data_IF_163231164563
#
_entry.id   IF_163231164563
#
_cell.length_a   1.000
_cell.length_b   1.000
_cell.length_c   1.000
_cell.angle_alpha   90.00
_cell.angle_beta   90.00
_cell.angle_gamma   90.00
#
_symmetry.space_group_name_H-M   'P 1'
#
loop_
_entity.id
_entity.type
_entity.pdbx_description
1 polymer ?
#
# COMPACT_ATOMS: atom_id res chain seq x y z
N UNK A 1 26.70 -23.79 -5.82
CA UNK A 1 27.50 -24.05 -4.87
C UNK A 1 27.31 -22.70 -4.65
N UNK A 2 26.39 -22.45 -3.35
CA UNK A 2 26.30 -21.44 -2.67
C UNK A 2 27.89 -21.16 -2.00
N UNK A 3 28.50 -20.42 -2.47
CA UNK A 3 29.72 -19.94 -1.55
C UNK A 3 29.77 -19.01 -0.45
N UNK A 4 29.67 -19.47 1.54
CA UNK A 4 29.73 -18.87 2.07
C UNK A 4 30.11 -17.13 2.01
N UNK A 5 29.44 -15.97 1.94
CA UNK A 5 29.95 -14.46 2.77
C UNK A 5 30.49 -14.86 4.11
N UNK A 6 31.61 -14.96 4.14
CA UNK A 6 32.87 -15.35 5.50
C UNK A 6 32.73 -13.23 5.92
N UNK A 7 31.69 -12.75 7.17
CA UNK A 7 31.85 -12.22 7.51
C UNK A 7 33.67 -11.75 8.35
N UNK A 8 34.52 -10.82 7.87
CA UNK A 8 35.67 -10.65 8.85
C UNK A 8 34.96 -9.29 9.56
N UNK A 9 34.89 -8.63 11.06
CA UNK A 9 35.23 -7.75 11.56
C UNK A 9 36.67 -7.69 12.35
N UNK A 10 37.32 -6.28 12.37
CA UNK A 10 38.35 -6.31 13.33
C UNK A 10 38.20 -4.50 13.21
N UNK A 11 38.32 -4.61 14.95
CA UNK A 11 38.11 -3.61 15.91
C UNK A 11 39.21 -3.48 15.80
N UNK A 12 40.27 -2.03 15.45
CA UNK A 12 41.18 -1.14 15.85
C UNK A 12 40.44 -0.09 16.67
N UNK A 13 41.24 -0.29 17.61
CA UNK A 13 41.11 1.16 18.77
C UNK A 13 42.45 1.47 19.32
N UNK A 14 42.08 3.06 19.11
CA UNK A 14 43.16 4.18 19.78
C UNK A 14 43.58 3.69 21.34
N UNK A 15 44.78 3.34 21.63
CA UNK A 15 45.23 3.02 22.88
C UNK A 15 44.77 4.31 23.66
N UNK A 16 43.68 4.18 24.69
CA UNK A 16 43.82 5.45 25.59
C UNK A 16 43.37 4.53 27.10
N UNK A 17 44.63 5.00 27.83
CA UNK A 17 43.80 4.38 29.72
C UNK A 17 42.85 5.07 29.84
N UNK A 18 41.85 4.57 30.69
CA UNK A 18 41.21 4.62 31.50
C UNK A 18 39.85 5.23 30.98
N UNK A 19 38.59 4.65 30.89
CA UNK A 19 37.22 5.12 30.87
C UNK A 19 36.18 4.10 31.09
N UNK A 20 36.16 3.95 32.33
CA UNK A 20 34.99 2.84 32.57
C UNK A 20 33.27 3.54 32.18
N UNK A 21 32.81 2.63 30.97
CA UNK A 21 31.42 3.09 30.60
C UNK A 21 30.54 3.05 31.75
N UNK A 22 30.04 3.92 31.98
CA UNK A 22 28.67 3.59 33.18
C UNK A 22 27.85 3.18 32.10
N UNK A 23 27.20 1.80 32.04
CA UNK A 23 26.20 1.67 31.07
C UNK A 23 24.60 1.73 32.21
N UNK A 24 24.04 3.30 31.40
CA UNK A 24 22.80 3.58 32.26
C UNK A 24 22.53 2.91 31.56
N UNK A 25 21.36 1.73 31.59
CA UNK A 25 19.91 1.53 30.85
C UNK A 25 19.26 2.57 30.64
N UNK A 26 19.25 3.24 29.43
CA UNK A 26 18.25 3.85 29.24
C UNK A 26 16.92 3.24 28.57
N UNK A 27 15.93 3.29 29.38
CA UNK A 27 14.69 2.26 28.92
C UNK A 27 14.28 2.91 27.32
N UNK A 28 14.03 1.38 26.01
CA UNK A 28 13.10 2.10 25.03
C UNK A 28 12.52 2.26 25.62
N UNK A 29 11.70 3.61 24.63
CA UNK A 29 10.38 3.22 25.09
C UNK A 29 9.41 2.26 24.83
N UNK A 30 8.69 1.64 25.43
CA UNK A 30 8.00 0.72 25.08
C UNK A 30 6.81 1.24 24.48
N UNK A 31 6.20 0.85 23.08
CA UNK A 31 5.16 1.68 22.19
C UNK A 31 3.94 1.53 23.30
N UNK A 32 3.96 2.78 23.76
CA UNK A 32 2.01 2.47 24.26
C UNK A 32 1.20 2.21 23.44
N UNK A 33 0.36 1.60 23.55
CA UNK A 33 -0.68 0.99 22.72
C UNK A 33 -1.64 2.29 22.88
N UNK A 34 -1.81 2.87 21.37
CA UNK A 34 -2.17 3.80 21.32
C UNK A 34 -3.88 4.14 21.81
N UNK A 35 -3.19 4.80 22.81
CA UNK A 35 -5.03 5.45 23.97
C UNK A 35 -5.07 6.50 23.07
N UNK A 36 -5.36 6.35 22.07
CA UNK A 36 -6.41 7.33 21.12
C UNK A 36 -7.60 6.59 21.17
N UNK A 37 -8.17 6.31 22.21
CA UNK A 37 -10.03 6.25 22.83
C UNK A 37 -10.00 7.81 22.34
N UNK A 38 -10.40 8.46 21.34
CA UNK A 38 -11.01 9.82 21.13
C UNK A 38 -12.50 9.80 21.75
N UNK A 39 -12.82 10.60 22.86
CA UNK A 39 -13.78 10.43 23.50
C UNK A 39 -14.81 10.27 22.67
N UNK A 40 -15.96 9.46 22.29
CA UNK A 40 -16.92 9.48 21.17
C UNK A 40 -18.04 10.49 21.25
N UNK A 41 -18.07 11.45 21.21
CA UNK A 41 -19.45 12.49 20.78
C UNK A 41 -20.32 11.63 20.02
N UNK A 42 -20.81 10.14 20.12
CA UNK A 42 -21.67 9.39 19.46
C UNK A 42 -22.77 10.32 18.33
N UNK A 43 -23.25 10.73 18.60
CA UNK A 43 -24.56 11.24 18.04
C UNK A 43 -24.67 12.31 17.42
N UNK A 44 -23.52 13.13 16.75
CA UNK A 44 -23.21 14.10 15.36
C UNK A 44 -22.44 13.16 14.48
N UNK A 45 -21.14 12.17 15.11
CA UNK A 45 -20.69 11.37 14.12
C UNK A 45 -21.63 10.18 13.63
N UNK A 46 -22.75 9.83 14.20
CA UNK A 46 -23.54 8.62 14.02
C UNK A 46 -24.43 9.72 12.72
N UNK A 47 -24.96 11.19 13.24
CA UNK A 47 -25.72 12.18 12.49
C UNK A 47 -25.50 11.61 10.86
N UNK A 48 -24.59 12.56 10.83
CA UNK A 48 -22.96 12.85 10.05
C UNK A 48 -22.80 11.89 8.90
N UNK A 49 -22.97 10.66 9.55
CA UNK A 49 -22.51 9.08 8.40
C UNK A 49 -23.85 8.67 8.09
N UNK A 50 -25.09 8.79 8.61
CA UNK A 50 -26.18 8.84 8.35
C UNK A 50 -26.79 9.35 7.45
N UNK A 51 -26.15 10.80 7.51
CA UNK A 51 -26.08 11.88 6.17
C UNK A 51 -25.56 11.20 4.68
N UNK A 52 -24.07 11.13 5.14
CA UNK A 52 -23.14 11.04 4.10
C UNK A 52 -23.96 9.33 3.74
N UNK A 53 -24.24 8.59 4.07
CA UNK A 53 -24.37 7.01 3.95
C UNK A 53 -26.04 7.04 2.68
N UNK A 54 -26.79 8.28 3.06
CA UNK A 54 -28.10 8.60 2.65
C UNK A 54 -27.91 9.30 0.86
N UNK A 55 -26.65 10.18 1.09
CA UNK A 55 -26.78 11.09 -0.26
C UNK A 55 -26.01 10.05 -1.14
N UNK A 56 -25.28 9.65 -0.42
CA UNK A 56 -24.51 8.24 -1.70
C UNK A 56 -24.90 7.54 -1.96
N UNK A 57 -26.33 6.67 -1.45
CA UNK A 57 -27.30 6.15 -1.43
C UNK A 57 -27.95 6.36 -2.87
N UNK A 58 -28.86 7.52 -2.34
CA UNK A 58 -29.29 8.54 -3.44
C UNK A 58 -28.50 8.60 -4.64
N UNK A 59 -27.24 9.04 -4.95
CA UNK A 59 -26.55 8.97 -5.92
C UNK A 59 -25.89 7.57 -6.58
N UNK A 60 -25.99 6.54 -5.60
CA UNK A 60 -25.78 5.49 -6.07
C UNK A 60 -27.01 5.09 -7.24
N UNK A 61 -28.46 5.23 -6.75
CA UNK A 61 -29.36 5.08 -7.55
C UNK A 61 -30.06 5.58 -8.49
N UNK A 62 -29.51 6.98 -8.53
CA UNK A 62 -29.66 7.66 -9.88
C UNK A 62 -28.79 6.97 -10.85
N UNK A 63 -27.78 6.38 -10.70
CA UNK A 63 -27.22 5.48 -11.73
C UNK A 63 -27.60 3.75 -11.92
N UNK A 64 -29.03 3.64 -11.19
CA UNK A 64 -28.86 2.21 -11.47
C UNK A 64 -29.76 2.29 -12.44
N UNK A 65 -29.97 0.90 -13.08
CA UNK A 65 -30.46 0.35 -14.76
C UNK A 65 -30.89 -0.30 -15.00
N UNK A 66 -30.65 -1.45 -13.87
CA UNK A 66 -31.58 -2.99 -14.51
C UNK A 66 -33.09 -2.99 -13.58
N UNK A 67 -32.74 -2.64 -12.11
CA UNK A 67 -33.61 -2.31 -11.19
C UNK A 67 -33.33 -1.05 -10.35
N UNK A 68 -34.88 -0.13 -10.00
CA UNK A 68 -34.74 0.70 -9.38
C UNK A 68 -33.67 0.72 -8.22
N UNK A 69 -33.36 -0.49 -7.60
CA UNK A 69 -32.46 -0.75 -6.47
C UNK A 69 -31.09 -1.26 -6.25
N UNK A 70 -30.66 -1.46 -7.96
CA UNK A 70 -29.49 -2.16 -8.24
C UNK A 70 -28.74 -1.49 -8.97
N UNK A 71 -27.71 -0.88 -8.86
CA UNK A 71 -26.72 0.19 -9.23
C UNK A 71 -25.12 -0.35 -9.34
N UNK A 72 -24.81 -0.19 -10.95
CA UNK A 72 -23.17 -0.45 -11.34
C UNK A 72 -22.09 -0.38 -10.42
N UNK A 73 -22.82 0.78 -9.13
CA UNK A 73 -21.58 0.86 -8.04
C UNK A 73 -22.61 1.39 -6.90
N UNK A 74 -21.87 0.84 -5.95
CA UNK A 74 -22.90 1.26 -4.71
C UNK A 74 -21.77 2.04 -3.54
N UNK A 75 -21.32 3.42 -3.73
CA UNK A 75 -20.83 3.90 -2.71
C UNK A 75 -21.20 3.87 -1.69
N UNK A 76 -22.49 3.92 -0.73
CA UNK A 76 -22.36 3.14 0.77
C UNK A 76 -21.81 2.36 1.15
N UNK A 77 -21.56 1.02 0.17
CA UNK A 77 -20.84 -0.21 0.40
C UNK A 77 -19.65 0.35 1.21
N UNK A 78 -18.41 1.10 0.56
CA UNK A 78 -17.56 1.48 0.69
C UNK A 78 -17.56 2.43 1.86
N UNK A 79 -18.45 3.77 1.73
CA UNK A 79 -18.42 4.30 2.88
C UNK A 79 -18.39 3.39 4.23
N UNK A 80 -19.62 2.10 4.27
CA UNK A 80 -19.45 1.65 5.39
C UNK A 80 -18.66 1.07 6.05
N UNK A 81 -17.73 0.20 5.30
CA UNK A 81 -17.13 -0.79 5.26
C UNK A 81 -15.27 0.15 6.08
N UNK A 82 -15.37 1.61 5.30
CA UNK A 82 -14.37 2.47 5.81
C UNK A 82 -15.12 2.87 7.09
N UNK A 83 -15.69 3.35 7.16
CA UNK A 83 -16.98 3.80 8.78
C UNK A 83 -16.09 3.07 9.69
N UNK A 84 -16.36 1.60 9.63
CA UNK A 84 -16.16 0.23 10.58
C UNK A 84 -15.12 -0.01 10.76
N UNK A 85 -14.04 0.07 9.92
CA UNK A 85 -12.46 0.31 9.85
C UNK A 85 -11.73 1.17 10.59
N UNK A 86 -12.67 2.32 10.69
CA UNK A 86 -11.66 3.69 10.74
C UNK A 86 -12.51 4.16 12.62
N UNK A 87 -13.72 4.21 12.53
CA UNK A 87 -14.48 4.52 13.59
C UNK A 87 -15.00 3.35 14.54
N UNK A 88 -14.63 2.02 13.90
CA UNK A 88 -14.84 0.66 14.69
C UNK A 88 -16.39 0.30 14.79
N UNK A 89 -16.43 -0.67 15.00
CA UNK A 89 -18.13 -1.05 15.24
C UNK A 89 -18.82 -0.57 15.48
N UNK A 90 -19.04 0.33 16.78
CA UNK A 90 -19.82 1.28 17.20
C UNK A 90 -20.72 2.08 16.34
N UNK A 91 -19.93 2.34 15.13
CA UNK A 91 -20.94 3.11 13.74
C UNK A 91 -21.68 1.99 12.54
N UNK A 92 -22.66 0.82 13.52
CA UNK A 92 -23.38 0.45 12.77
C UNK A 92 -24.50 0.94 12.67
N UNK A 93 -25.33 1.23 13.56
CA UNK A 93 -26.27 1.85 13.58
C UNK A 93 -26.56 3.11 12.75
N UNK A 94 -25.71 4.18 12.43
CA UNK A 94 -25.44 5.00 11.31
C UNK A 94 -25.62 4.45 9.93
N UNK A 95 -25.37 3.31 9.71
CA UNK A 95 -25.23 2.17 8.23
C UNK A 95 -26.91 2.02 7.93
N UNK A 96 -27.42 0.90 9.05
CA UNK A 96 -28.44 0.75 9.19
C UNK A 96 -29.72 1.61 9.08
N UNK A 97 -29.45 2.62 9.50
CA UNK A 97 -30.35 4.18 9.36
C UNK A 97 -30.20 4.48 7.92
N UNK A 98 -29.19 4.66 8.05
CA UNK A 98 -29.14 5.30 6.47
C UNK A 98 -29.62 4.22 5.62
N UNK A 99 -29.49 3.10 5.39
CA UNK A 99 -29.78 2.01 4.34
C UNK A 99 -31.23 1.77 4.44
N UNK A 100 -31.90 1.78 5.64
CA UNK A 100 -33.84 2.09 6.69
C UNK A 100 -33.78 3.25 5.24
N UNK A 101 -33.76 4.35 5.45
CA UNK A 101 -33.72 5.71 5.31
C UNK A 101 -33.90 5.49 3.31
N UNK A 102 -32.82 5.15 2.70
CA UNK A 102 -32.34 5.07 1.28
C UNK A 102 -33.56 3.97 0.89
N UNK A 103 -33.88 2.97 1.64
CA UNK A 103 -34.79 1.86 0.84
C UNK A 103 -36.43 2.28 1.02
N UNK A 104 -36.85 2.69 2.05
CA UNK A 104 -37.45 3.56 2.15
C UNK A 104 -38.27 3.85 1.30
N UNK A 105 -37.68 4.93 1.00
CA UNK A 105 -38.09 5.99 0.08
C UNK A 105 -37.54 5.89 -1.62
N UNK A 106 -37.33 4.64 -1.70
CA UNK A 106 -36.95 4.19 -3.34
C UNK A 106 -38.11 3.00 -3.49
N UNK A 107 -37.65 2.04 -3.47
CA UNK A 107 -38.94 0.78 -3.59
C UNK A 107 -38.69 -0.09 -2.67
N UNK A 108 -40.00 -0.72 -2.57
CA UNK A 108 -40.57 -1.49 -1.37
C UNK A 108 -41.67 -1.23 -0.60
N UNK A 109 -41.58 -2.08 0.74
CA UNK A 109 -42.05 -1.65 1.58
C UNK A 109 -41.05 -1.30 3.36
N UNK A 110 -42.16 -1.22 4.44
CA UNK A 110 -41.40 -0.82 5.74
C UNK A 110 -40.67 -2.67 6.28
N UNK A 111 -41.26 -3.55 5.94
CA UNK A 111 -40.39 -5.00 5.98
C UNK A 111 -39.57 -5.46 4.88
N UNK A 112 -39.45 -5.14 3.54
CA UNK A 112 -38.37 -5.00 2.74
C UNK A 112 -37.43 -3.98 3.22
N UNK A 113 -37.30 -2.86 3.21
CA UNK A 113 -36.28 -2.21 3.73
C UNK A 113 -35.58 -1.93 4.96
N UNK A 114 -36.66 -3.07 5.75
CA UNK A 114 -35.78 -3.41 7.33
C UNK A 114 -34.34 -4.45 6.73
N UNK A 115 -34.86 -5.51 5.84
CA UNK A 115 -34.33 -6.67 5.47
C UNK A 115 -33.40 -6.24 4.69
N UNK A 116 -33.54 -4.88 4.21
CA UNK A 116 -32.31 -4.47 3.10
C UNK A 116 -31.12 -3.82 3.73
N UNK A 117 -31.82 -3.39 4.94
CA UNK A 117 -30.67 -2.30 5.74
C UNK A 117 -30.06 -3.27 6.61
N UNK A 118 -30.63 -4.38 7.41
CA UNK A 118 -30.05 -5.45 7.90
C UNK A 118 -28.90 -5.90 7.03
N UNK A 119 -29.09 -6.61 5.98
CA UNK A 119 -27.94 -7.50 5.11
C UNK A 119 -27.01 -5.84 4.66
N UNK A 120 -27.12 -4.69 4.30
CA UNK A 120 -26.05 -3.93 4.06
C UNK A 120 -25.25 -3.90 5.64
N UNK A 121 -25.95 -3.71 6.43
CA UNK A 121 -25.20 -3.58 7.58
C UNK A 121 -24.26 -4.17 7.96
N UNK A 122 -25.33 -5.90 8.07
CA UNK A 122 -24.06 -7.27 8.39
C UNK A 122 -23.30 -7.42 7.68
N UNK A 123 -23.20 -7.50 6.07
CA UNK A 123 -22.19 -6.71 4.97
C UNK A 123 -21.18 -6.02 5.41
N UNK A 124 -21.50 -4.80 5.80
CA UNK A 124 -20.56 -3.80 6.55
C UNK A 124 -19.50 -4.50 8.02
N UNK A 125 -20.20 -5.37 8.42
CA UNK A 125 -19.47 -5.54 9.78
C UNK A 125 -19.17 -6.65 9.49
N UNK A 126 -19.38 -7.76 8.87
CA UNK A 126 -18.80 -8.64 8.37
C UNK A 126 -17.74 -8.61 7.44
N UNK A 127 -17.23 -7.50 6.75
CA UNK A 127 -16.41 -6.89 5.63
C UNK A 127 -15.47 -6.53 6.44
N UNK A 128 -15.92 -6.00 7.72
CA UNK A 128 -14.92 -5.11 8.63
C UNK A 128 -14.00 -5.94 9.56
N UNK A 129 -14.56 -7.01 9.84
CA UNK A 129 -14.08 -8.30 10.84
C UNK A 129 -12.97 -9.13 10.12
N UNK A 130 -13.37 -9.20 9.02
CA UNK A 130 -12.89 -10.31 7.66
C UNK A 130 -11.32 -8.84 7.51
N UNK A 131 -11.38 -7.79 7.50
CA UNK A 131 -9.95 -7.00 6.93
C UNK A 131 -9.31 -6.89 8.21
N UNK A 132 -9.66 -6.73 9.93
CA UNK A 132 -9.21 -6.75 10.90
C UNK A 132 -8.71 -7.69 11.40
N UNK A 133 -9.52 -8.88 10.84
CA UNK A 133 -8.71 -10.24 11.47
C UNK A 133 -7.97 -10.88 10.20
N UNK A 134 -7.83 -10.50 9.28
CA UNK A 134 -6.37 -11.36 8.33
C UNK A 134 -6.02 -10.76 7.64
N UNK A 135 -6.46 -9.04 7.48
CA UNK A 135 -5.75 -7.81 6.38
C UNK A 135 -5.08 -6.92 7.13
N UNK A 136 -5.17 -6.87 8.55
CA UNK A 136 -4.70 -5.86 9.25
C UNK A 136 -5.26 -4.26 9.77
N UNK A 137 -6.71 -4.76 9.27
CA UNK A 137 -7.49 -3.01 9.62
C UNK A 137 -6.99 -2.33 8.74
N UNK A 138 -6.92 -0.59 9.42
CA UNK A 138 -6.60 0.53 9.02
C UNK A 138 -5.38 0.07 7.93
N UNK A 139 -4.35 -0.93 7.77
CA UNK A 139 -3.14 -0.61 7.38
C UNK A 139 -2.98 -1.94 6.17
N UNK A 140 -4.39 -2.27 6.16
CA UNK A 140 -4.16 -3.08 4.83
C UNK A 140 -3.54 -2.71 3.54
N UNK A 141 -3.30 -1.42 3.13
CA UNK A 141 -3.01 -1.27 2.07
C UNK A 141 -1.34 -1.19 2.01
N UNK A 142 -0.77 -0.84 2.81
CA UNK A 142 0.81 -1.12 3.39
C UNK A 142 1.57 -2.32 2.50
N UNK A 143 0.97 -3.44 2.28
CA UNK A 143 1.48 -4.72 1.91
C UNK A 143 0.70 -4.86 0.74
N UNK A 144 1.15 -5.52 -0.51
CA UNK A 144 0.34 -6.24 -1.32
C UNK A 144 -0.39 -7.16 -1.07
N UNK A 145 0.17 -8.24 -0.08
CA UNK A 145 -0.83 -9.09 0.16
C UNK A 145 -2.13 -8.64 0.82
N UNK A 146 -1.66 -7.66 1.80
CA UNK A 146 -2.98 -6.95 2.32
C UNK A 146 -4.08 -6.27 1.34
N UNK A 147 -3.75 -6.17 0.14
CA UNK A 147 -4.58 -5.78 -0.84
C UNK A 147 -5.60 -6.57 -1.12
N UNK A 148 -5.04 -8.05 -1.31
CA UNK A 148 -5.55 -9.37 -1.60
C UNK A 148 -6.39 -9.72 -1.24
N UNK A 149 -6.26 -9.55 0.71
CA UNK A 149 -6.93 -10.16 1.33
C UNK A 149 -8.43 -9.40 1.50
N UNK A 150 -8.17 -7.86 1.22
CA UNK A 150 -8.92 -6.90 1.34
C UNK A 150 -9.82 -7.27 0.13
N UNK A 151 -9.64 -7.69 -1.25
CA UNK A 151 -10.55 -7.62 -2.25
C UNK A 151 -11.67 -9.14 -2.01
N UNK A 152 -10.46 -9.65 -1.14
CA UNK A 152 -11.06 -11.26 -1.12
C UNK A 152 -12.19 -10.84 0.28
N UNK A 153 -11.74 -10.02 0.82
CA UNK A 153 -13.09 -9.93 2.17
C UNK A 153 -13.96 -9.02 1.68
N UNK A 154 -13.62 -8.38 1.23
CA UNK A 154 -14.89 -7.39 0.63
C UNK A 154 -15.32 -8.11 -0.66
N UNK A 155 -15.14 -8.72 -1.74
CA UNK A 155 -16.62 -9.88 -2.46
C UNK A 155 -16.88 -10.99 -1.63
N UNK A 156 -16.90 -11.45 -0.05
CA UNK A 156 -17.09 -12.37 0.03
C UNK A 156 -18.12 -11.74 1.18
N UNK A 157 -17.67 -10.54 1.85
CA UNK A 157 -18.98 -9.99 2.68
C UNK A 157 -19.83 -9.59 2.13
N UNK A 158 -20.08 -8.71 1.01
CA UNK A 158 -20.82 -7.98 -0.18
C UNK A 158 -21.90 -9.12 -0.64
N UNK A 159 -21.60 -10.93 -0.46
CA UNK A 159 -22.94 -11.28 -0.46
C UNK A 159 -24.04 -11.62 0.35
N UNK A 160 -23.85 -10.72 1.49
CA UNK A 160 -24.84 -10.44 2.07
C UNK A 160 -26.17 -9.90 2.06
N UNK A 161 -25.39 -8.64 1.59
CA UNK A 161 -26.45 -7.89 0.89
C UNK A 161 -27.64 -7.87 0.16
N UNK A 162 -27.34 -8.43 -1.08
CA UNK A 162 -28.04 -9.03 -1.99
C UNK A 162 -28.90 -10.32 -1.81
N UNK A 163 -28.00 -11.35 -0.90
CA UNK A 163 -29.03 -12.39 -0.15
C UNK A 163 -30.31 -11.77 0.84
N UNK A 164 -30.04 -10.89 1.24
CA UNK A 164 -31.37 -10.04 2.01
C UNK A 164 -32.08 -9.48 1.18
N UNK A 165 -31.32 -8.41 0.28
CA UNK A 165 -31.87 -7.38 -0.24
C UNK A 165 -32.74 -7.91 -1.35
N UNK A 166 -32.30 -8.59 -2.68
CA UNK A 166 -32.75 -9.14 -3.58
C UNK A 166 -33.87 -10.27 -2.84
N UNK A 167 -33.59 -11.08 -2.03
CA UNK A 167 -35.08 -11.95 -1.61
C UNK A 167 -35.73 -11.23 -1.07
N UNK A 168 -35.89 -10.43 -0.39
CA UNK A 168 -37.04 -9.74 0.44
C UNK A 168 -38.05 -8.80 -0.64
N UNK A 169 -36.59 -8.69 -1.72
CA UNK A 169 -37.78 -7.66 -2.58
C UNK A 169 -38.51 -8.78 -3.78
N UNK A 170 -37.69 -9.66 -3.78
CA UNK A 170 -38.51 -10.89 -4.30
C UNK A 170 -40.25 -11.57 -3.65
N UNK A 171 -39.28 -12.30 -2.61
CA UNK A 171 -40.23 -12.28 -2.15
C UNK A 171 -41.55 -11.61 -1.64
N UNK A 172 -41.74 -10.40 -1.36
CA UNK A 172 -42.82 -9.11 -1.51
C UNK A 172 -42.88 -8.82 -2.71
N UNK A 173 -43.14 -9.39 -4.13
CA UNK A 173 -43.32 -9.18 -5.16
C UNK A 173 -43.00 -7.42 -6.07
N UNK A 174 -41.29 -7.34 -5.16
CA UNK A 174 -40.98 -6.05 -5.74
C UNK A 174 -40.41 -6.20 -6.91
N UNK A 175 -39.76 -7.44 -6.99
CA UNK A 175 -38.88 -8.27 -8.18
C UNK A 175 -39.15 -9.24 -8.70
N UNK A 176 -38.90 -9.84 -9.66
CA UNK A 176 -39.49 -10.62 -10.48
C UNK A 176 -38.40 -11.80 -9.97
N UNK A 177 -38.51 -13.17 -9.84
CA UNK A 177 -37.86 -14.18 -9.26
C UNK A 177 -37.35 -14.95 -10.84
N UNK A 178 -38.14 -14.87 -12.01
CA UNK A 178 -37.21 -14.59 -13.59
C UNK A 178 -35.92 -14.20 -13.57
N UNK A 179 -35.83 -12.71 -13.20
CA UNK A 179 -34.65 -11.99 -13.11
C UNK A 179 -34.20 -11.78 -11.51
N UNK A 180 -34.09 -12.69 -10.86
CA UNK A 180 -33.55 -12.38 -9.50
C UNK A 180 -32.05 -12.91 -9.85
N UNK A 181 -31.66 -14.06 -10.18
CA UNK A 181 -30.15 -14.20 -10.73
C UNK A 181 -29.11 -12.63 -11.23
N UNK A 182 -30.12 -12.59 -12.26
CA UNK A 182 -29.34 -11.09 -12.83
C UNK A 182 -29.59 -9.96 -11.93
N UNK A 183 -30.19 -9.47 -11.07
CA UNK A 183 -30.66 -8.60 -9.77
C UNK A 183 -29.55 -9.03 -8.94
N UNK A 184 -29.48 -10.12 -8.22
CA UNK A 184 -28.35 -10.35 -7.58
C UNK A 184 -27.56 -10.21 -7.91
N UNK A 185 -26.73 -10.51 -8.99
CA UNK A 185 -25.01 -10.77 -9.68
C UNK A 185 -25.18 -9.07 -9.83
N UNK A 186 -25.49 -8.50 -10.38
CA UNK A 186 -25.62 -6.92 -10.40
C UNK A 186 -25.55 -5.90 -9.03
N UNK A 187 -26.41 -6.49 -8.26
CA UNK A 187 -25.74 -5.75 -6.84
C UNK A 187 -25.16 -6.28 -6.19
N UNK A 188 -24.37 -7.59 -6.04
CA UNK A 188 -23.23 -7.78 -5.47
C UNK A 188 -21.87 -7.46 -6.22
N UNK A 189 -21.96 -7.01 -7.68
CA UNK A 189 -20.63 -6.26 -8.32
C UNK A 189 -20.90 -5.13 -8.00
N UNK A 190 -22.12 -4.27 -7.89
CA UNK A 190 -21.65 -3.15 -7.02
C UNK A 190 -21.52 -2.23 -5.96
N UNK A 191 -21.92 -3.46 -5.07
CA UNK A 191 -21.63 -3.19 -3.81
C UNK A 191 -19.75 -4.01 -3.55
N UNK A 192 -19.69 -4.59 -4.18
CA UNK A 192 -17.94 -5.06 -4.36
C UNK A 192 -16.91 -4.05 -5.08
N UNK A 193 -17.65 -3.54 -5.81
CA UNK A 193 -17.09 -2.36 -6.61
C UNK A 193 -17.07 -0.87 -5.61
N UNK A 194 -18.20 -0.79 -5.01
CA UNK A 194 -18.30 0.34 -4.00
C UNK A 194 -17.37 0.21 -3.01
N UNK A 195 -16.98 -0.69 -2.38
CA UNK A 195 -15.82 -1.74 -1.59
C UNK A 195 -14.56 -1.43 -2.02
N UNK A 196 -14.45 -1.77 -3.25
CA UNK A 196 -12.84 -2.15 -3.60
C UNK A 196 -12.60 -0.45 -4.31
N UNK A 197 -13.17 0.55 -4.47
CA UNK A 197 -13.33 2.06 -5.10
C UNK A 197 -12.90 2.79 -3.80
N UNK A 198 -13.95 2.45 -3.12
CA UNK A 198 -14.36 4.06 -2.09
C UNK A 198 -13.87 3.85 -0.88
N UNK A 199 -13.87 2.58 -0.54
CA UNK A 199 -13.05 2.35 0.75
C UNK A 199 -11.74 2.39 0.45
N UNK A 200 -11.01 1.82 -0.23
CA UNK A 200 -9.42 2.61 0.02
C UNK A 200 -9.23 4.41 -0.14
N UNK A 201 -9.96 4.88 -0.83
CA UNK A 201 -9.98 6.09 -1.42
C UNK A 201 -10.12 6.36 0.79
N UNK A 202 -11.09 6.13 1.00
CA UNK A 202 -11.34 7.29 2.41
C UNK A 202 -10.59 6.48 3.11
N UNK A 203 -9.65 5.58 3.54
CA UNK A 203 -8.94 4.72 4.34
C UNK A 203 -7.69 5.37 4.57
N UNK A 204 -7.14 5.35 3.35
CA UNK A 204 -5.99 6.33 2.71
C UNK A 204 -5.66 7.80 3.07
N UNK A 205 -6.93 8.62 2.80
CA UNK A 205 -6.66 9.72 2.89
C UNK A 205 -7.36 10.14 4.17
N UNK A 206 -7.50 9.28 5.13
CA UNK A 206 -8.23 9.52 7.11
C UNK A 206 -6.90 9.27 7.49
N UNK A 207 -6.18 8.68 7.18
CA UNK A 207 -4.62 8.33 7.79
C UNK A 207 -3.33 9.44 7.67
N UNK A 208 -2.74 10.20 8.63
CA UNK A 208 -1.73 11.24 8.40
C UNK A 208 -0.60 11.10 6.95
N UNK A 209 -0.58 11.48 6.56
CA UNK A 209 0.66 11.18 5.46
C UNK A 209 1.62 11.69 5.71
N UNK A 210 2.81 11.04 5.51
CA UNK A 210 4.58 11.25 5.89
C UNK A 210 4.88 12.19 4.80
N UNK A 211 4.50 12.34 3.52
CA UNK A 211 4.85 13.49 2.45
C UNK A 211 4.73 14.71 2.51
N UNK A 212 5.98 15.34 2.80
CA UNK A 212 5.52 17.04 2.37
C UNK A 212 5.56 17.39 1.26
N UNK A 213 5.00 18.50 0.85
CA UNK A 213 4.13 18.53 -0.49
C UNK A 213 5.66 19.76 -0.62
N UNK A 214 6.29 19.70 -1.88
CA UNK A 214 6.71 20.81 -2.72
C UNK A 214 6.09 21.52 -3.57
N UNK A 215 6.22 22.54 -4.14
CA UNK A 215 5.19 22.97 -5.32
C UNK A 215 5.53 21.92 -6.26
N UNK A 216 6.57 21.44 -6.56
CA UNK A 216 6.80 20.66 -8.04
C UNK A 216 6.25 19.28 -7.65
N UNK A 217 6.10 18.52 -7.14
CA UNK A 217 5.48 17.70 -6.39
C UNK A 217 3.90 18.02 -6.94
N UNK A 218 3.25 18.46 -6.43
CA UNK A 218 1.63 19.45 -6.20
C UNK A 218 1.38 19.17 -7.98
N UNK A 219 2.48 20.14 -8.89
CA UNK A 219 2.36 20.39 -10.05
C UNK A 219 2.35 19.09 -11.16
N UNK A 220 3.13 18.19 -10.79
CA UNK A 220 3.51 16.76 -11.24
C UNK A 220 2.35 16.07 -10.94
N UNK A 221 1.50 16.08 -9.59
CA UNK A 221 0.69 15.24 -9.40
C UNK A 221 -0.82 16.14 -10.37
N UNK A 222 -1.01 17.08 -10.21
CA UNK A 222 -1.76 17.75 -10.88
C UNK A 222 -1.94 17.52 -12.42
N UNK A 223 -0.55 17.60 -13.10
CA UNK A 223 -0.35 17.43 -14.63
C UNK A 223 -0.93 15.75 -14.68
N UNK A 224 -0.15 15.00 -13.93
CA UNK A 224 -0.91 13.04 -14.17
C UNK A 224 -2.25 13.29 -14.13
N UNK A 225 -3.14 13.89 -12.78
CA UNK A 225 -3.98 13.81 -12.99
C UNK A 225 -5.18 14.99 -13.78
N UNK A 226 -4.80 15.51 -14.36
CA UNK A 226 -5.43 16.15 -15.75
C UNK A 226 -5.30 15.15 -16.83
N UNK A 227 -4.26 14.85 -16.73
CA UNK A 227 -3.57 13.96 -18.22
C UNK A 227 -4.27 12.90 -18.53
N UNK A 228 -4.38 11.59 -17.19
CA UNK A 228 -5.58 10.55 -16.18
C UNK A 228 -6.73 11.05 -16.90
N UNK A 229 -7.36 12.41 -16.50
CA UNK A 229 -8.70 12.50 -17.45
C UNK A 229 -9.07 12.89 -18.19
N UNK A 230 -8.11 13.66 -19.19
CA UNK A 230 -8.35 13.95 -20.75
C UNK A 230 -7.84 12.31 -21.18
N UNK A 231 -7.24 11.58 -21.11
CA UNK A 231 -7.46 10.52 -21.27
C UNK A 231 -8.63 9.60 -21.68
N UNK A 232 -9.11 10.07 -20.16
CA UNK A 232 -10.17 9.15 -19.66
C UNK A 232 -11.56 9.32 -20.26
N UNK A 233 -11.67 10.54 -20.66
CA UNK A 233 -12.70 11.17 -21.13
C UNK A 233 -12.56 10.98 -22.99
N UNK A 234 -11.47 10.86 -23.15
CA UNK A 234 -11.00 10.16 -24.46
C UNK A 234 -11.51 9.09 -25.09
N UNK A 235 -11.67 8.14 -23.96
CA UNK A 235 -11.55 6.42 -23.97
C UNK A 235 -13.27 6.37 -24.32
N UNK A 236 -13.44 6.99 -22.87
CA UNK A 236 -14.78 6.96 -21.88
C UNK A 236 -15.96 7.54 -22.50
N UNK A 237 -15.82 9.24 -22.58
CA UNK A 237 -16.53 10.03 -22.54
C UNK A 237 -16.93 10.39 -24.35
N UNK A 238 -16.96 9.71 -25.36
CA UNK A 238 -17.08 9.58 -26.60
C UNK A 238 -16.35 10.47 -27.56
N UNK A 239 -15.31 10.78 -27.28
CA UNK A 239 -14.46 11.67 -28.32
C UNK A 239 -13.94 10.97 -29.38
N UNK A 240 -13.54 9.64 -29.20
CA UNK A 240 -13.38 8.77 -30.02
C UNK A 240 -14.80 8.20 -30.76
N UNK A 241 -14.24 8.52 -32.13
CA UNK A 241 -15.93 7.94 -32.59
C UNK A 241 -15.17 6.41 -33.15
N UNK A 242 -14.19 5.85 -32.94
CA UNK A 242 -13.47 4.96 -33.19
C UNK A 242 -14.57 3.76 -32.65
N UNK A 243 -15.50 3.01 -33.15
CA UNK A 243 -15.96 1.91 -33.14
C UNK A 243 -15.34 0.67 -32.34
N UNK A 244 -14.94 0.95 -31.43
CA UNK A 244 -13.82 -0.08 -30.75
C UNK A 244 -14.34 -1.28 -30.03
N UNK A 245 -15.43 -1.81 -30.57
CA UNK A 245 -15.79 -3.51 -30.09
C UNK A 245 -15.18 -4.19 -30.34
N UNK A 246 -13.88 -4.26 -31.21
CA UNK A 246 -12.82 -4.98 -31.17
C UNK A 246 -11.90 -4.73 -30.56
N UNK A 247 -11.91 -4.07 -29.98
CA UNK A 247 -9.70 -3.35 -29.38
C UNK A 247 -10.10 -3.04 -27.97
N UNK A 248 -8.77 -3.56 -27.32
CA UNK A 248 -8.98 -3.37 -25.77
C UNK A 248 -8.44 -1.68 -25.59
N UNK A 249 -9.43 -0.80 -25.78
CA UNK A 249 -8.92 0.64 -25.80
C UNK A 249 -9.02 0.73 -24.18
N UNK A 250 -9.69 0.21 -23.40
CA UNK A 250 -9.92 0.61 -21.90
C UNK A 250 -8.54 -0.23 -21.21
N UNK A 251 -7.70 -0.70 -22.06
CA UNK A 251 -6.32 -0.38 -21.54
C UNK A 251 -5.25 0.37 -21.37
N UNK A 252 -6.02 1.44 -22.62
CA UNK A 252 -4.55 2.79 -22.83
C UNK A 252 -4.88 3.87 -21.46
N UNK A 253 -5.55 3.98 -20.32
CA UNK A 253 -5.40 4.29 -19.26
C UNK A 253 -4.45 3.50 -18.61
N UNK A 254 -4.32 2.24 -18.19
CA UNK A 254 -3.53 1.41 -17.85
C UNK A 254 -1.74 1.81 -17.19
N UNK A 255 -1.49 2.39 -18.57
CA UNK A 255 0.17 3.02 -18.16
C UNK A 255 0.32 3.67 -17.43
N UNK A 256 -0.71 4.48 -17.55
CA UNK A 256 -0.60 5.87 -16.51
C UNK A 256 -0.91 5.70 -15.36
N UNK A 257 -2.27 4.87 -14.70
CA UNK A 257 -2.22 4.35 -13.44
C UNK A 257 -1.19 3.41 -12.64
N UNK A 258 -0.44 2.68 -13.74
CA UNK A 258 0.61 1.97 -13.50
C UNK A 258 1.76 2.88 -13.23
N UNK A 259 1.99 3.84 -13.86
CA UNK A 259 2.88 5.28 -13.45
C UNK A 259 2.37 5.87 -12.30
N UNK A 260 1.20 6.40 -11.77
CA UNK A 260 0.90 6.58 -10.68
C UNK A 260 1.66 5.96 -9.48
N UNK A 261 1.02 4.28 -9.70
CA UNK A 261 1.45 3.65 -9.01
C UNK A 261 3.18 3.74 -8.22
N UNK A 262 3.81 3.82 -9.24
CA UNK A 262 5.14 3.59 -9.04
C UNK A 262 5.64 5.03 -8.41
N UNK A 263 5.01 5.98 -9.02
CA UNK A 263 5.52 7.30 -8.63
C UNK A 263 5.05 8.11 -7.50
N UNK A 264 3.98 7.88 -7.43
CA UNK A 264 3.17 8.60 -6.20
C UNK A 264 2.76 7.47 -4.93
N UNK A 265 2.54 8.22 -4.13
CA UNK A 265 2.01 6.78 -2.88
C UNK A 265 0.51 6.19 -3.05
N UNK A 266 0.09 5.21 -2.45
CA UNK A 266 -1.23 4.95 -1.83
C UNK A 266 -2.33 5.89 -2.59
N UNK A 267 -2.62 6.58 -1.67
CA UNK A 267 -3.24 7.77 -1.97
C UNK A 267 -3.87 8.42 -3.33
N UNK A 268 -2.97 8.60 -4.05
CA UNK A 268 -3.07 9.34 -5.34
C UNK A 268 -3.37 8.62 -5.74
N UNK A 269 -2.46 7.04 -6.26
CA UNK A 269 -3.22 6.23 -6.90
C UNK A 269 -4.64 5.69 -6.64
N UNK A 270 -5.38 5.57 -5.47
CA UNK A 270 -6.41 5.30 -5.04
C UNK A 270 -7.60 6.31 -5.72
N UNK A 271 -7.33 7.96 -5.60
CA UNK A 271 -7.85 9.03 -6.11
C UNK A 271 -7.86 8.16 -7.73
N UNK A 272 -6.51 8.73 -8.53
CA UNK A 272 -6.73 8.39 -9.87
C UNK A 272 -7.54 7.54 -10.25
N UNK A 273 -7.50 6.15 -9.57
CA UNK A 273 -8.64 4.91 -9.78
C UNK A 273 -9.58 5.18 -9.85
N UNK A 274 -10.33 6.11 -8.84
CA UNK A 274 -11.59 6.86 -8.25
C UNK A 274 -12.25 7.26 -9.70
N UNK A 275 -11.21 8.51 -10.29
CA UNK A 275 -11.75 9.25 -11.15
C UNK A 275 -11.86 8.75 -12.49
N UNK A 276 -10.52 8.08 -12.65
CA UNK A 276 -10.91 6.72 -13.86
C UNK A 276 -11.91 5.78 -14.17
N UNK A 277 -12.47 5.52 -12.95
CA UNK A 277 -13.71 4.55 -12.65
C UNK A 277 -14.77 5.37 -12.91
N UNK A 278 -14.89 6.37 -12.24
CA UNK A 278 -15.83 7.18 -12.17
C UNK A 278 -16.30 7.74 -13.47
N UNK A 279 -15.43 8.48 -14.27
CA UNK A 279 -15.77 8.71 -15.99
C UNK A 279 -15.96 7.31 -16.69
N UNK A 280 -15.53 6.18 -16.65
CA UNK A 280 -15.81 4.74 -17.12
C UNK A 280 -17.09 4.38 -17.07
N UNK A 281 -17.70 4.22 -15.85
CA UNK A 281 -19.36 4.61 -14.90
C UNK A 281 -20.08 5.34 -16.15
N UNK A 282 -19.58 6.56 -15.95
CA UNK A 282 -20.72 7.36 -16.13
C UNK A 282 -20.51 7.47 -18.04
N UNK A 283 -19.53 6.77 -18.71
CA UNK A 283 -19.29 6.92 -19.75
C UNK A 283 -20.40 5.76 -20.41
N UNK A 284 -19.93 4.72 -19.94
CA UNK A 284 -20.74 3.13 -19.84
C UNK A 284 -22.34 3.33 -19.97
N UNK A 285 -22.91 4.42 -18.56
CA UNK A 285 -24.16 4.57 -18.62
C UNK A 285 -24.75 5.30 -19.70
N UNK A 286 -24.04 6.16 -20.31
CA UNK A 286 -24.63 6.93 -21.40
C UNK A 286 -24.60 6.71 -23.14
N UNK A 287 -24.08 5.20 -22.73
CA UNK A 287 -23.69 4.22 -24.10
C UNK A 287 -22.92 4.74 -24.61
N UNK A 288 -21.45 5.33 -24.47
CA UNK A 288 -19.76 5.54 -24.52
C UNK A 288 -18.94 4.49 -24.12
N UNK A 289 -17.82 4.42 -25.04
CA UNK A 289 -16.86 3.44 -24.27
C UNK A 289 -17.00 1.86 -24.82
N UNK A 290 -15.98 1.43 -24.45
CA UNK A 290 -15.44 -0.08 -24.73
C UNK A 290 -16.68 -0.97 -24.52
N UNK A 291 -17.05 -0.63 -23.32
CA UNK A 291 -17.70 -1.42 -22.53
C UNK A 291 -19.02 -1.56 -22.58
N UNK A 292 -19.53 -0.89 -23.79
CA UNK A 292 -20.88 -0.75 -24.49
C UNK A 292 -21.39 -2.56 -25.31
N UNK A 293 -21.86 -2.62 -24.67
CA UNK A 293 -22.51 -4.27 -25.09
C UNK A 293 -23.83 -4.41 -25.72
N UNK A 294 -24.36 -5.52 -26.04
CA UNK A 294 -25.76 -5.67 -26.29
C UNK A 294 -26.96 -5.83 -25.42
N UNK A 295 -26.50 -6.43 -24.36
CA UNK A 295 -27.37 -6.03 -23.10
C UNK A 295 -26.42 -5.50 -22.06
N UNK A 296 -27.45 -4.51 -21.28
CA UNK A 296 -26.77 -3.94 -20.26
C UNK A 296 -26.36 -4.82 -19.06
N UNK A 297 -26.60 -5.68 -18.24
CA UNK A 297 -25.82 -6.40 -17.40
C UNK A 297 -24.77 -6.83 -18.17
N UNK A 298 -24.11 -7.04 -19.69
CA UNK A 298 -23.29 -7.62 -19.75
C UNK A 298 -22.18 -6.51 -19.91
N UNK A 299 -22.53 -5.16 -20.10
CA UNK A 299 -21.74 -4.21 -20.45
C UNK A 299 -21.18 -3.41 -19.14
N UNK A 300 -21.98 -3.79 -18.18
CA UNK A 300 -22.12 -3.63 -16.68
C UNK A 300 -20.78 -5.10 -16.08
N UNK A 301 -21.38 -5.64 -16.02
CA UNK A 301 -20.13 -7.38 -15.48
C UNK A 301 -18.78 -7.00 -16.35
N UNK A 302 -18.45 -6.38 -17.76
CA UNK A 302 -17.25 -6.20 -18.17
C UNK A 302 -17.09 -5.05 -17.40
N UNK A 303 -17.11 -3.80 -17.43
CA UNK A 303 -16.60 -2.63 -16.69
C UNK A 303 -16.61 -2.93 -15.09
N UNK A 304 -17.46 -3.57 -14.41
CA UNK A 304 -17.11 -4.16 -13.32
C UNK A 304 -15.95 -4.87 -12.91
N UNK A 305 -15.85 -6.11 -13.90
CA UNK A 305 -14.30 -6.74 -14.17
C UNK A 305 -13.05 -6.62 -13.98
N UNK A 306 -13.31 -5.15 -15.28
CA UNK A 306 -12.23 -4.20 -15.49
C UNK A 306 -11.67 -3.26 -14.05
N UNK A 307 -12.89 -2.87 -13.55
CA UNK A 307 -12.35 -1.79 -12.87
C UNK A 307 -11.52 -2.82 -11.31
N UNK A 308 -12.06 -3.99 -10.63
CA UNK A 308 -11.77 -4.93 -10.00
C UNK A 308 -10.27 -5.07 -10.73
N UNK A 309 -10.11 -5.59 -11.52
CA UNK A 309 -8.70 -6.02 -12.21
C UNK A 309 -7.95 -4.85 -12.06
N UNK A 310 -8.33 -3.58 -12.40
CA UNK A 310 -7.98 -2.15 -12.05
C UNK A 310 -7.37 -2.28 -10.88
N UNK A 311 -8.11 -1.69 -10.11
CA UNK A 311 -8.03 -1.58 -8.94
C UNK A 311 -7.22 -2.06 -7.96
N UNK A 312 -7.18 -3.62 -8.11
CA UNK A 312 -6.59 -4.69 -7.34
C UNK A 312 -4.70 -4.69 -7.62
N UNK A 313 -4.75 -4.60 -8.55
CA UNK A 313 -3.71 -4.61 -9.81
C UNK A 313 -2.53 -3.33 -9.36
N UNK A 314 -3.79 -2.22 -9.37
CA UNK A 314 -2.56 -1.07 -9.27
C UNK A 314 -2.42 -0.61 -7.53
N UNK A 315 -3.37 -1.16 -7.04
CA UNK A 315 -3.21 -0.96 -4.90
C UNK A 315 -2.33 -1.22 -5.09
N UNK A 316 -2.16 -2.67 -5.35
CA UNK A 316 -1.17 -4.16 -4.97
C UNK A 316 0.19 -3.65 -5.41
N UNK A 317 0.23 -3.26 -6.80
CA UNK A 317 1.36 -2.15 -7.22
C UNK A 317 2.15 -1.34 -6.18
N UNK A 318 1.07 -0.41 -6.32
CA UNK A 318 1.18 0.85 -5.30
C UNK A 318 2.18 0.55 -3.95
N UNK A 319 1.04 -0.46 -3.09
CA UNK A 319 1.18 -1.17 -2.09
C UNK A 319 3.08 -1.71 -2.16
N UNK A 320 3.12 -2.42 -2.77
CA UNK A 320 4.93 -2.85 -3.39
C UNK A 320 5.80 -2.33 -3.20
N UNK A 321 5.71 -0.84 -4.03
CA UNK A 321 6.35 0.06 -4.44
C UNK A 321 6.24 0.98 -2.66
N UNK A 322 5.74 0.91 -2.13
CA UNK A 322 6.01 1.33 -0.73
C UNK A 322 6.60 0.52 0.19
N UNK A 323 6.53 -0.66 0.37
CA UNK A 323 6.48 -1.59 1.19
C UNK A 323 8.26 -1.88 0.74
N UNK A 324 8.79 -1.87 -0.67
CA UNK A 324 9.79 -1.63 -0.80
C UNK A 324 10.94 -0.25 -0.56
N UNK A 325 10.25 0.70 -0.48
CA UNK A 325 10.40 2.27 -0.32
C UNK A 325 10.93 1.95 1.54
N UNK A 326 10.42 1.67 1.66
CA UNK A 326 10.17 1.42 3.64
C UNK A 326 11.59 0.35 4.08
N UNK A 327 11.66 -0.43 3.24
CA UNK A 327 12.70 -1.55 3.41
C UNK A 327 14.27 -0.87 2.93
N UNK A 328 13.93 -0.31 2.03
CA UNK A 328 15.44 1.20 1.66
C UNK A 328 15.48 2.21 2.63
N UNK A 329 14.72 2.26 3.56
CA UNK A 329 14.74 3.71 4.20
C UNK A 329 15.10 3.27 5.96
N UNK A 330 14.29 1.91 5.86
CA UNK A 330 15.14 1.05 7.25
C UNK A 330 16.46 0.43 7.05
N UNK A 331 17.01 0.22 6.17
CA UNK A 331 18.46 -0.66 5.68
C UNK A 331 18.86 0.75 5.77
N UNK A 332 18.68 2.27 5.18
CA UNK A 332 19.73 3.18 5.27
C UNK A 332 19.81 3.97 6.50
N UNK A 333 18.86 4.08 7.06
CA UNK A 333 19.01 4.23 8.40
C UNK A 333 19.47 3.20 9.76
N UNK A 334 19.84 2.21 9.30
CA UNK A 334 20.68 0.77 9.73
C UNK A 334 21.93 0.93 9.55
N UNK A 335 22.01 1.65 8.29
CA UNK A 335 23.54 1.80 8.21
C UNK A 335 23.99 3.09 8.53
N UNK A 336 22.94 4.16 8.24
CA UNK A 336 23.35 5.65 9.28
C UNK A 336 23.69 5.22 10.55
N UNK A 337 23.11 4.14 11.57
CA UNK A 337 23.14 4.06 12.83
C UNK A 337 24.41 3.10 12.73
N UNK A 338 24.86 2.57 12.19
CA UNK A 338 25.96 1.77 12.15
C UNK A 338 26.99 2.87 12.30
N UNK A 339 27.36 3.64 11.28
CA UNK A 339 28.60 4.32 10.32
C UNK A 339 28.55 5.49 12.04
N UNK A 340 27.74 5.97 12.84
CA UNK A 340 27.48 6.72 14.00
C UNK A 340 27.76 5.78 14.97
N UNK A 341 27.52 5.00 15.34
CA UNK A 341 27.95 4.31 16.38
C UNK A 341 29.59 3.95 16.14
N UNK A 342 29.79 3.63 15.17
CA UNK A 342 31.40 3.32 14.72
C UNK A 342 32.35 5.00 14.81
N UNK A 343 31.80 5.78 14.48
CA UNK A 343 32.52 7.53 14.07
C UNK A 343 32.67 7.53 16.17
N UNK A 344 31.37 7.76 16.71
CA UNK A 344 31.35 8.23 18.21
C UNK A 344 32.42 7.31 18.91
N UNK A 345 32.52 5.93 18.56
CA UNK A 345 33.71 5.09 19.42
C UNK A 345 34.77 5.76 18.84
N UNK A 346 35.50 5.82 17.95
CA UNK A 346 36.49 5.95 17.08
C UNK A 346 37.01 5.07 16.55
N UNK A 347 35.93 3.86 15.80
CA UNK A 347 36.33 2.37 15.51
C UNK A 347 36.24 2.78 13.60
N UNK A 348 37.77 1.85 13.31
CA UNK A 348 37.44 1.66 11.85
C UNK A 348 37.16 0.28 11.64
N UNK A 349 35.84 0.42 11.09
CA UNK A 349 35.36 -0.65 10.31
C UNK A 349 35.38 -0.88 8.99
N UNK A 350 35.58 -1.71 8.48
CA UNK A 350 35.35 -2.31 7.39
C UNK A 350 34.40 -3.94 6.59
N UNK A 351 34.41 -4.05 5.66
CA UNK A 351 33.98 -5.31 4.99
C UNK A 351 34.69 -6.02 3.69
N UNK A 352 35.01 -6.59 3.49
CA UNK A 352 35.84 -7.06 2.07
C UNK A 352 34.57 -8.22 1.96
N UNK A 353 34.23 -7.34 0.22
CA UNK A 353 34.36 -8.81 -0.59
C UNK A 353 35.17 -9.76 -1.74
N UNK A 354 35.23 -10.47 -0.82
CA UNK A 354 36.58 -11.52 -1.72
C UNK A 354 35.84 -12.11 -2.56
N UNK A 355 35.29 -11.55 -3.63
CA UNK A 355 34.52 -12.34 -4.95
C UNK A 355 34.87 -11.00 -5.84
N UNK A 356 34.65 -9.94 -5.46
CA UNK A 356 34.63 -8.62 -5.83
C UNK A 356 36.28 -7.88 -5.64
N UNK A 357 36.98 -8.48 -4.86
CA UNK A 357 38.24 -7.72 -4.45
C UNK A 357 37.93 -5.95 -4.31
N UNK A 358 36.84 -5.75 -2.84
CA UNK A 358 36.39 -4.57 -2.98
C UNK A 358 36.01 -4.91 -1.28
N UNK A 359 36.83 -3.65 -0.57
CA UNK A 359 36.43 -3.09 0.14
C UNK A 359 35.68 -2.10 0.73
N UNK A 360 34.69 -2.11 1.51
CA UNK A 360 33.75 -0.90 2.17
C UNK A 360 34.71 -0.72 3.22
N UNK A 361 34.80 0.22 3.56
CA UNK A 361 35.26 0.88 4.87
C UNK A 361 35.17 2.37 5.34
N UNK A 362 34.83 2.54 6.68
CA UNK A 362 34.04 4.02 7.23
C UNK A 362 35.38 4.83 7.40
N UNK A 363 34.56 5.86 7.01
CA UNK A 363 35.93 7.65 6.87
C UNK A 363 37.41 7.33 8.08
N UNK A 364 36.80 6.74 9.68
CA UNK A 364 37.65 6.86 10.55
C UNK A 364 38.30 5.76 10.44
N UNK A 365 38.59 4.50 9.41
CA UNK A 365 39.45 3.41 8.70
C UNK A 365 40.78 4.36 7.89
N UNK A 366 39.88 5.00 7.07
CA UNK A 366 40.55 5.30 5.95
C UNK A 366 41.51 6.52 6.29
N UNK A 367 41.12 7.23 7.54
CA UNK A 367 41.90 8.12 8.37
C UNK A 367 42.65 7.56 9.02
N UNK A 368 42.74 6.13 9.38
CA UNK A 368 43.53 5.66 10.21
C UNK A 368 44.65 4.94 9.44
N UNK A 369 44.31 4.74 8.45
CA UNK A 369 45.10 3.91 7.47
C UNK A 369 45.71 4.98 6.77
N UNK A 370 45.39 6.27 5.75
CA UNK A 370 46.07 7.29 5.32
C UNK A 370 45.71 7.20 4.07
N UNK A 371 44.02 6.82 3.63
CA UNK A 371 43.55 6.69 2.46
C UNK A 371 42.94 7.91 2.41
N UNK A 372 43.10 8.44 0.92
CA UNK A 372 41.94 9.72 0.21
C UNK A 372 40.30 9.03 0.64
N UNK A 373 39.52 10.04 0.42
CA UNK A 373 38.35 9.97 0.77
C UNK A 373 37.41 8.54 -0.20
N UNK A 374 37.94 8.74 -1.72
CA UNK A 374 37.52 8.41 -2.98
C UNK A 374 38.47 7.37 -3.33
N UNK A 375 39.20 7.03 -2.84
CA UNK A 375 39.90 6.06 -3.39
C UNK A 375 39.44 4.74 -3.16
N UNK A 376 38.99 3.94 -4.24
CA UNK A 376 39.22 2.82 -3.98
C UNK A 376 39.23 1.91 -2.96
N UNK A 377 39.11 0.79 -2.32
CA UNK A 377 39.94 -0.10 -1.36
C UNK A 377 39.87 -1.13 -1.77
N UNK A 378 41.10 -1.70 -2.54
CA UNK A 378 41.21 -3.43 -2.76
C UNK A 378 42.33 -3.99 -1.48
N UNK A 379 42.39 -6.01 -1.48
CA UNK A 379 43.12 -6.06 -0.28
C UNK A 379 44.96 -6.06 -1.04
N UNK A 380 45.05 -5.68 -2.18
CA UNK A 380 46.15 -5.46 -2.76
C UNK A 380 46.74 -4.32 -2.31
N UNK A 381 45.84 -3.07 -1.96
CA UNK A 381 45.83 -2.19 -1.73
C UNK A 381 46.34 -1.68 -0.53
N UNK A 382 45.28 -2.74 0.02
CA UNK A 382 45.59 -2.80 1.92
C UNK A 382 47.35 -2.94 2.05
N UNK A 383 47.47 -3.91 1.20
CA UNK A 383 48.74 -4.84 1.52
C UNK A 383 50.07 -3.93 0.95
N UNK A 384 49.50 -2.71 0.36
CA UNK A 384 50.77 -1.84 -0.12
C UNK A 384 51.09 -0.97 1.18
N UNK A 385 50.15 -0.92 2.12
CA UNK A 385 50.16 0.16 3.25
C UNK A 385 50.53 -0.47 4.83
N UNK A 386 50.43 -1.52 4.26
CA UNK A 386 51.36 -2.82 5.55
C UNK A 386 52.77 -2.82 5.45
N UNK A 387 53.60 -2.99 6.41
CA UNK A 387 54.63 -3.08 6.77
C UNK A 387 55.39 -3.72 5.90
N UNK A 388 56.78 -3.95 5.10
CA UNK A 388 56.99 -4.45 4.14
C UNK A 388 57.46 -5.99 4.93
N UNK A 389 57.47 -6.08 6.34
CA UNK A 389 57.72 -7.58 6.83
C UNK A 389 56.55 -7.90 7.40
N UNK A 390 55.51 -7.36 7.52
CA UNK A 390 54.31 -7.94 7.91
C UNK A 390 53.26 -8.40 6.68
N UNK A 391 53.79 -8.38 5.74
CA UNK A 391 52.88 -8.44 4.37
C UNK A 391 52.75 -9.66 3.82
N UNK A 392 53.86 -10.75 4.19
CA UNK A 392 53.73 -12.15 3.69
C UNK A 392 52.96 -12.56 4.85
N UNK A 393 53.13 -12.29 6.20
CA UNK A 393 51.80 -13.11 7.48
C UNK A 393 50.90 -12.66 7.00
N UNK A 394 50.45 -11.11 6.99
CA UNK A 394 49.04 -11.04 6.51
C UNK A 394 48.38 -11.78 5.39
N UNK A 395 49.10 -12.14 4.00
CA UNK A 395 48.43 -12.76 3.03
C UNK A 395 48.28 -14.38 3.65
N UNK A 396 49.35 -14.85 4.41
CA UNK A 396 49.16 -16.58 4.73
C UNK A 396 47.68 -16.77 5.48
N UNK A 397 47.53 -15.73 6.54
CA UNK A 397 46.41 -15.28 7.49
C UNK A 397 45.26 -15.64 6.72
N UNK A 398 45.00 -14.40 5.62
CA UNK A 398 44.04 -14.29 4.91
C UNK A 398 43.92 -15.52 4.35
N UNK A 399 44.38 -16.28 3.84
CA UNK A 399 44.44 -17.30 2.70
C UNK A 399 44.13 -18.48 3.45
N UNK A 400 44.67 -18.38 5.20
CA UNK A 400 44.49 -20.04 5.71
C UNK A 400 42.70 -19.50 6.08
N UNK A 401 42.20 -18.66 6.35
CA UNK A 401 41.01 -17.90 6.68
C UNK A 401 40.13 -18.39 5.57
N UNK A 402 40.28 -18.03 4.05
CA UNK A 402 40.17 -18.66 3.10
C UNK A 402 39.01 -20.19 3.18
N UNK A 403 40.79 -20.65 3.45
CA UNK A 403 40.50 -22.38 2.72
C UNK A 403 40.12 -22.54 4.44
N UNK A 404 39.73 -22.76 5.44
CA UNK A 404 39.73 -23.56 6.49
C UNK A 404 38.27 -23.21 6.99
N UNK A 405 37.88 -22.02 6.22
CA UNK A 405 36.33 -21.65 6.81
C UNK A 405 36.36 -20.55 8.03
N UNK A 406 35.93 -19.37 8.22
CA UNK A 406 35.69 -18.16 9.34
C UNK A 406 35.54 -18.27 10.63
N UNK A 407 36.23 -17.73 11.69
CA UNK A 407 36.13 -17.22 12.96
C UNK A 407 36.60 -16.11 13.43
N UNK A 408 36.24 -15.75 14.94
CA UNK A 408 36.87 -14.59 15.18
C UNK A 408 38.27 -14.49 15.71
N UNK A 409 39.18 -13.18 14.28
CA UNK A 409 40.47 -13.30 14.64
C UNK A 409 40.87 -11.96 14.77
N UNK A 410 41.99 -11.77 16.02
CA UNK A 410 42.52 -10.68 16.27
C UNK A 410 44.24 -11.00 15.56
N UNK A 411 44.53 -9.73 14.94
CA UNK A 411 45.33 -9.65 14.01
C UNK A 411 46.16 -8.24 14.34
N UNK A 412 47.29 -7.88 14.87
CA UNK A 412 47.82 -6.57 14.80
C UNK A 412 48.97 -6.58 14.10
N UNK A 413 49.31 -5.65 13.47
CA UNK A 413 50.32 -5.56 12.21
C UNK A 413 50.43 -3.91 11.80
N UNK A 414 52.01 -3.84 11.90
CA UNK A 414 52.16 -2.26 11.58
C UNK A 414 51.62 -1.69 9.87
N UNK A 415 51.66 -0.55 9.86
CA UNK A 415 51.14 0.01 8.79
C UNK A 415 51.88 1.61 8.74
N UNK A 416 52.60 1.74 7.36
CA UNK A 416 53.41 2.61 6.48
C UNK A 416 52.52 3.97 5.90
N UNK A 417 52.67 5.15 6.56
CA UNK A 417 51.39 5.99 6.00
C UNK A 417 51.88 6.85 4.92
N UNK A 418 51.43 7.62 4.21
CA UNK A 418 51.90 8.49 3.00
C UNK A 418 53.13 9.39 3.85
N UNK A 419 53.05 9.69 4.74
CA UNK A 419 53.99 10.74 5.71
C UNK A 419 55.15 9.69 5.93
N UNK A 420 55.32 9.03 5.80
CA UNK A 420 56.66 7.55 6.17
C UNK A 420 56.50 7.35 7.68
N UNK A 421 55.52 7.83 8.10
CA UNK A 421 55.36 7.05 9.58
C UNK A 421 54.84 5.92 9.55
N UNK A 422 55.30 4.93 10.36
CA UNK A 422 54.76 3.49 11.06
C UNK A 422 53.98 3.99 12.01
N UNK A 423 52.77 3.48 11.77
CA UNK A 423 51.43 3.06 13.01
C UNK A 423 51.16 1.85 13.59
#
# INVERSE_FOLDING_TARGET
>A
MLKAQYLFYCLCRPYEKGCAPTLRRVPLPVPQPNKQSRAFSGLPVIGILTLVYFIAGKFGLMLASLHASASPVWPPAGIALAALLLLGYRAWPAIFVGAFLVNVTTVGNVATSLAVASGNTLEAVCGAWLVNRFAGGTTVFDRPQGVFKFALAAAVSTIISPAFGVTSLALAGFADWTNYGAIWLTWWLGDTTGDLLIAPLIILWSIASKRRWNRRDAVEVGILLLLLCVLSEAVFGGWLTISARNYPIGLISGPIVIWMAFRFTQRETATGIFILSAIAIWGTLHGFGPFVGEAQNQSLLALQSWTAVLTISAMALSAGMAERGRAEEALRESEAHVSLAADAANLGLWFWNIRDDKLWVTEQWRRLFGFAESEPVSFDRVLQVVHPEDRERMKQRVQHMLEHGGGDHESEYRITRPDGSTR
#
